data_IF_957443991002
#
_entry.id   IF_957443991002
#
_cell.length_a   1.000
_cell.length_b   1.000
_cell.length_c   1.000
_cell.angle_alpha   90.00
_cell.angle_beta   90.00
_cell.angle_gamma   90.00
#
_symmetry.space_group_name_H-M   'P 1'
#
loop_
_entity.id
_entity.type
_entity.pdbx_description
1 polymer ?
#
# COMPACT_ATOMS: atom_id res chain seq x y z
N UNK A 1 16.87 40.98 12.05
CA UNK A 1 15.40 40.48 12.00
C UNK A 1 15.30 38.90 12.22
N UNK A 2 15.31 38.14 13.22
CA UNK A 2 15.06 36.69 13.32
C UNK A 2 14.45 36.14 14.28
N UNK A 3 13.28 36.26 14.47
CA UNK A 3 12.41 36.21 15.87
C UNK A 3 11.12 35.61 14.91
N UNK A 4 10.62 33.93 14.20
CA UNK A 4 9.35 33.44 13.93
C UNK A 4 9.50 31.80 13.97
N UNK A 5 10.69 31.35 14.71
CA UNK A 5 10.70 29.94 14.68
C UNK A 5 9.89 29.47 16.31
N UNK A 6 9.84 30.34 17.18
CA UNK A 6 9.62 29.44 18.65
C UNK A 6 8.17 29.87 18.69
N UNK A 7 7.36 30.48 18.64
CA UNK A 7 5.92 30.16 18.57
C UNK A 7 5.40 29.11 17.88
N UNK A 8 5.12 28.81 16.57
CA UNK A 8 4.87 27.75 16.10
C UNK A 8 5.38 25.73 16.87
N UNK A 9 6.09 26.01 17.47
CA UNK A 9 6.29 24.95 18.40
C UNK A 9 5.42 24.67 19.89
N UNK A 10 5.26 25.62 20.56
CA UNK A 10 4.69 26.15 21.54
C UNK A 10 3.36 25.39 21.36
N UNK A 11 2.73 26.29 20.00
CA UNK A 11 1.46 26.15 19.75
C UNK A 11 1.20 24.69 19.92
N UNK A 12 1.87 23.82 18.93
CA UNK A 12 1.36 22.75 18.46
C UNK A 12 1.76 21.59 19.85
N UNK A 13 2.66 21.81 20.81
CA UNK A 13 2.51 21.37 21.85
C UNK A 13 1.17 21.25 22.81
N UNK A 14 0.59 22.56 22.74
CA UNK A 14 -0.72 22.79 23.50
C UNK A 14 -1.42 22.03 23.29
N UNK A 15 -1.66 22.08 22.01
CA UNK A 15 -3.18 20.94 20.84
C UNK A 15 -2.72 19.69 21.41
N UNK A 16 -1.34 19.22 21.10
CA UNK A 16 -1.43 17.57 21.58
C UNK A 16 -1.87 17.36 23.05
N UNK A 17 -1.39 18.22 24.11
CA UNK A 17 -1.42 18.37 25.48
C UNK A 17 -3.12 18.15 25.70
N UNK A 18 -3.96 19.23 24.81
CA UNK A 18 -5.43 19.08 24.68
C UNK A 18 -5.85 17.71 24.47
N UNK A 19 -5.11 17.47 23.40
CA UNK A 19 -5.50 16.38 22.95
C UNK A 19 -5.75 14.48 23.38
N UNK A 20 -4.48 14.89 24.77
CA UNK A 20 -4.12 14.06 25.60
C UNK A 20 -5.54 13.95 27.02
N UNK A 21 -6.21 15.03 26.74
CA UNK A 21 -7.60 14.65 27.79
C UNK A 21 -8.62 14.56 27.13
N UNK A 22 -8.94 14.27 26.37
CA UNK A 22 -10.02 13.77 25.30
C UNK A 22 -10.68 12.45 25.36
N UNK A 23 -9.29 11.59 26.00
CA UNK A 23 -9.83 10.13 26.46
C UNK A 23 -9.60 9.84 27.66
N UNK A 24 -10.40 9.02 28.42
CA UNK A 24 -10.13 8.43 29.73
C UNK A 24 -9.56 7.24 29.70
N UNK A 25 -8.59 6.99 30.58
CA UNK A 25 -7.78 5.79 31.29
C UNK A 25 -8.96 4.17 30.85
N UNK A 26 -10.21 4.29 31.13
CA UNK A 26 -11.20 3.25 30.12
C UNK A 26 -11.59 3.38 29.32
N UNK A 27 -11.17 4.35 28.05
CA UNK A 27 -11.26 4.80 26.57
C UNK A 27 -10.12 4.12 25.94
N UNK A 28 -8.76 4.30 26.92
CA UNK A 28 -7.67 3.50 25.95
C UNK A 28 -7.12 1.87 26.57
N UNK A 29 -7.56 1.37 27.63
CA UNK A 29 -8.44 0.20 27.71
C UNK A 29 -8.89 -0.16 27.29
N UNK A 30 -10.01 0.22 26.44
CA UNK A 30 -11.30 -0.50 25.62
C UNK A 30 -10.96 -1.73 24.83
N UNK A 31 -11.74 -2.90 24.47
CA UNK A 31 -11.72 -3.75 23.45
C UNK A 31 -12.14 -3.76 22.38
N UNK A 32 -12.58 -2.23 22.27
CA UNK A 32 -13.15 -1.94 20.92
C UNK A 32 -12.55 -1.83 20.06
N UNK A 33 -13.22 -2.37 18.70
CA UNK A 33 -12.41 -2.00 17.47
C UNK A 33 -12.37 -0.86 16.35
N UNK A 34 -11.11 -1.00 15.62
CA UNK A 34 -11.12 0.75 15.16
C UNK A 34 -12.25 0.87 14.07
N UNK A 35 -12.51 2.28 13.74
CA UNK A 35 -13.35 2.34 12.50
C UNK A 35 -13.09 1.92 11.37
N UNK A 36 -13.82 0.96 10.96
CA UNK A 36 -13.33 0.83 9.65
C UNK A 36 -13.72 1.45 8.37
N UNK A 37 -14.29 2.30 8.13
CA UNK A 37 -13.82 3.18 7.40
C UNK A 37 -12.26 4.00 7.11
N UNK A 38 -11.50 4.30 8.32
CA UNK A 38 -10.12 4.77 8.44
C UNK A 38 -8.96 3.85 7.82
N UNK A 39 -9.45 2.44 8.32
CA UNK A 39 -8.66 1.59 8.16
C UNK A 39 -8.81 0.36 6.97
N UNK A 40 -10.32 0.21 6.88
CA UNK A 40 -10.74 -0.42 5.35
C UNK A 40 -10.07 -0.53 4.56
N UNK A 41 -10.24 0.91 3.93
CA UNK A 41 -9.43 1.36 2.42
C UNK A 41 -8.11 1.14 2.19
N UNK A 42 -7.43 1.78 3.29
CA UNK A 42 -5.84 1.06 3.30
C UNK A 42 -5.56 -0.37 3.21
N UNK A 43 -6.01 -1.05 4.26
CA UNK A 43 -5.78 -2.88 4.23
C UNK A 43 -6.44 -3.22 2.63
N UNK A 44 -7.32 -2.54 1.53
CA UNK A 44 -7.98 -3.15 0.86
C UNK A 44 -6.75 -2.77 -0.60
N UNK A 45 -6.16 -1.52 -0.29
CA UNK A 45 -5.15 -0.70 -1.23
C UNK A 45 -3.73 -1.30 -1.22
N UNK A 46 -3.52 -1.69 0.42
CA UNK A 46 -2.19 -2.98 0.60
C UNK A 46 -2.65 -4.05 -0.36
N UNK A 47 -3.48 -4.72 -0.11
CA UNK A 47 -4.04 -6.30 -0.62
C UNK A 47 -4.00 -6.33 -1.94
N UNK A 48 -4.52 -4.85 -2.76
CA UNK A 48 -4.58 -5.30 -4.30
C UNK A 48 -3.32 -4.95 -4.50
N UNK A 49 -2.14 -3.82 -4.20
CA UNK A 49 -0.67 -3.34 -4.26
C UNK A 49 -0.45 -4.98 -4.28
N UNK A 50 -0.50 -5.81 -3.26
CA UNK A 50 0.20 -7.07 -2.25
C UNK A 50 0.36 -8.34 -3.96
N UNK A 51 -0.90 -7.93 -4.55
CA UNK A 51 -1.44 -9.59 -5.09
C UNK A 51 -1.21 -9.09 -6.96
N UNK A 52 -1.05 -7.81 -6.75
CA UNK A 52 -0.70 -7.31 -8.58
C UNK A 52 0.90 -7.55 -8.69
N UNK A 53 1.95 -7.49 -7.49
CA UNK A 53 3.19 -7.41 -7.38
C UNK A 53 3.44 -9.45 -6.76
N UNK A 54 2.76 -9.72 -6.94
CA UNK A 54 2.70 -11.42 -6.90
C UNK A 54 3.48 -11.91 -8.14
N UNK A 55 4.25 -12.94 -7.47
CA UNK A 55 5.30 -13.19 -9.10
C UNK A 55 4.23 -14.23 -10.00
N UNK A 56 4.52 -13.65 -11.42
CA UNK A 56 4.30 -14.25 -12.17
C UNK A 56 4.22 -15.86 -12.26
N UNK A 57 5.00 -16.27 -11.89
CA UNK A 57 5.65 -17.94 -11.67
C UNK A 57 6.11 -17.50 -10.33
N UNK A 58 5.43 -18.33 -9.03
CA UNK A 58 5.12 -18.24 -7.88
C UNK A 58 5.52 -19.63 -7.79
N UNK A 59 6.92 -19.40 -6.29
CA UNK A 59 7.93 -20.51 -5.79
C UNK A 59 6.34 -21.35 -4.72
N UNK A 60 6.77 -22.51 -4.16
CA UNK A 60 5.67 -23.18 -3.26
C UNK A 60 6.03 -22.44 -1.99
N UNK A 61 6.78 -21.65 -1.75
CA UNK A 61 7.24 -20.96 -0.72
C UNK A 61 6.88 -19.36 -0.67
N UNK A 62 6.31 -18.66 -1.99
CA UNK A 62 5.71 -17.43 -2.32
C UNK A 62 4.20 -17.69 -2.08
N UNK A 63 4.18 -19.50 -2.50
CA UNK A 63 2.11 -19.23 -1.76
C UNK A 63 1.79 -19.65 -1.37
N UNK A 64 2.36 -20.05 -0.37
CA UNK A 64 2.47 -20.83 1.42
C UNK A 64 2.07 -19.02 1.99
N UNK A 65 3.84 -18.34 1.79
CA UNK A 65 3.55 -16.89 2.51
C UNK A 65 2.47 -15.85 2.04
N UNK A 66 2.03 -16.05 1.34
CA UNK A 66 0.71 -14.90 0.67
C UNK A 66 -0.13 -15.67 1.00
N UNK A 67 -0.46 -16.62 0.94
CA UNK A 67 -1.52 -17.59 1.27
C UNK A 67 -1.95 -17.40 3.01
N UNK A 68 -0.69 -17.49 3.71
CA UNK A 68 -1.09 -17.28 5.32
C UNK A 68 -1.60 -16.17 5.90
N UNK A 69 -1.07 -15.26 4.71
CA UNK A 69 -1.08 -13.71 4.76
C UNK A 69 -2.99 -13.54 5.06
N UNK A 70 -3.62 -13.44 3.69
CA UNK A 70 -5.08 -14.10 3.81
C UNK A 70 -5.95 -14.70 4.89
N UNK A 71 -5.09 -15.79 5.10
CA UNK A 71 -5.88 -16.40 6.23
C UNK A 71 -5.59 -15.70 7.63
N UNK A 72 -4.41 -15.34 7.74
CA UNK A 72 -4.57 -14.92 8.94
C UNK A 72 -5.31 -13.26 9.47
N UNK A 73 -5.57 -12.92 8.29
CA UNK A 73 -6.15 -11.43 8.44
C UNK A 73 -7.72 -11.90 9.47
N UNK A 74 -8.34 -13.06 9.28
CA UNK A 74 -9.19 -13.41 10.08
C UNK A 74 -9.23 -13.71 11.81
N UNK A 75 -7.59 -13.42 12.19
CA UNK A 75 -7.08 -13.12 13.58
C UNK A 75 -6.58 -11.86 13.73
N UNK A 76 -6.77 -10.90 13.23
CA UNK A 76 -6.03 -9.60 13.35
C UNK A 76 -6.38 -8.38 12.65
N UNK A 77 -8.11 -8.30 12.33
CA UNK A 77 -8.66 -7.18 11.93
C UNK A 77 -8.90 -7.24 12.90
N UNK A 78 -8.77 -5.31 12.99
CA UNK A 78 -9.44 -4.79 14.31
C UNK A 78 -10.96 -4.47 14.17
N UNK A 79 -11.53 -5.26 14.10
CA UNK A 79 -13.07 -5.47 13.84
C UNK A 79 -13.68 -6.95 13.86
N UNK A 80 -13.89 -7.12 15.26
CA UNK A 80 -14.50 -8.93 15.40
C UNK A 80 -15.72 -9.16 14.68
N UNK A 81 -16.70 -8.30 14.56
CA UNK A 81 -17.34 -8.76 13.16
C UNK A 81 -16.74 -9.21 11.51
N UNK A 82 -15.99 -8.26 11.38
CA UNK A 82 -15.01 -8.55 9.97
C UNK A 82 -14.50 -9.97 10.05
N UNK A 83 -13.87 -9.95 11.54
CA UNK A 83 -13.07 -11.32 11.73
C UNK A 83 -13.86 -12.47 11.16
N UNK A 84 -15.37 -12.44 11.74
CA UNK A 84 -16.45 -13.35 11.79
C UNK A 84 -16.84 -13.59 10.46
N UNK A 85 -16.75 -12.48 9.92
CA UNK A 85 -17.78 -12.34 8.17
C UNK A 85 -16.68 -12.91 7.38
N UNK A 86 -15.26 -12.34 7.62
CA UNK A 86 -14.16 -13.21 7.01
C UNK A 86 -13.61 -14.69 6.24
N UNK A 87 -14.01 -15.01 7.47
CA UNK A 87 -14.12 -16.62 7.89
C UNK A 87 -15.03 -17.86 7.32
N UNK A 88 -16.42 -17.24 7.29
CA UNK A 88 -17.79 -17.35 6.18
C UNK A 88 -17.54 -17.10 4.79
N UNK A 89 -16.67 -15.57 4.25
CA UNK A 89 -16.22 -15.26 2.83
C UNK A 89 -15.27 -16.36 2.55
N UNK A 90 -14.08 -16.90 3.21
CA UNK A 90 -12.77 -18.08 2.68
C UNK A 90 -13.32 -19.07 2.50
N UNK A 91 -14.99 -19.75 3.23
CA UNK A 91 -15.49 -20.75 3.40
C UNK A 91 -15.87 -20.57 1.75
N UNK A 92 -16.46 -19.61 1.51
CA UNK A 92 -17.73 -19.61 -0.07
C UNK A 92 -16.78 -19.15 -1.03
N UNK A 93 -15.45 -18.62 -0.52
CA UNK A 93 -14.48 -18.37 -2.00
C UNK A 93 -13.36 -19.15 -1.41
N UNK A 94 -12.76 -20.18 -1.47
CA UNK A 94 -11.67 -20.72 -0.85
C UNK A 94 -10.40 -20.26 -1.51
N UNK A 95 -9.79 -20.31 -1.22
CA UNK A 95 -8.16 -19.65 -1.31
C UNK A 95 -7.40 -20.72 -1.93
N UNK A 96 -7.52 -21.38 -3.07
CA UNK A 96 -7.18 -22.77 -3.39
C UNK A 96 -5.94 -22.57 -4.51
N UNK A 97 -5.12 -23.68 -4.53
CA UNK A 97 -3.90 -23.71 -5.01
C UNK A 97 -3.82 -22.79 -6.79
N UNK A 98 -4.97 -23.63 -7.40
CA UNK A 98 -5.25 -22.79 -8.64
C UNK A 98 -5.36 -21.43 -8.47
N UNK A 99 -5.67 -20.63 -7.12
CA UNK A 99 -5.96 -19.06 -7.31
C UNK A 99 -4.78 -18.54 -6.67
N UNK A 100 -3.89 -19.45 -6.73
CA UNK A 100 -2.28 -19.02 -6.15
C UNK A 100 -1.46 -19.41 -7.26
N UNK A 101 -2.03 -19.99 -8.21
CA UNK A 101 -1.22 -20.14 -9.62
C UNK A 101 -0.53 -19.31 -10.11
N UNK A 102 -0.64 -18.14 -10.05
CA UNK A 102 -0.28 -17.01 -10.71
C UNK A 102 -0.47 -15.23 -10.35
N UNK A 103 0.02 -14.23 -10.44
CA UNK A 103 -0.09 -13.42 -10.29
C UNK A 103 -1.68 -12.71 -11.16
N UNK A 104 -2.06 -13.21 -12.07
CA UNK A 104 -3.72 -12.94 -12.52
C UNK A 104 -4.25 -13.71 -11.35
N UNK A 105 -4.13 -14.96 -11.18
CA UNK A 105 -5.29 -15.62 -10.29
C UNK A 105 -5.45 -15.38 -8.86
N UNK A 106 -4.33 -15.23 -8.16
CA UNK A 106 -4.66 -14.68 -7.38
C UNK A 106 -4.81 -13.09 -6.92
N UNK A 107 -4.42 -12.01 -7.70
CA UNK A 107 -5.16 -10.88 -7.93
C UNK A 107 -6.40 -10.71 -8.18
N UNK A 108 -6.99 -11.79 -9.38
CA UNK A 108 -8.10 -11.75 -9.06
C UNK A 108 -8.80 -12.38 -8.29
N UNK A 109 -8.23 -13.34 -7.15
CA UNK A 109 -8.91 -13.49 -6.12
C UNK A 109 -9.33 -12.43 -5.31
N UNK A 110 -8.35 -11.84 -4.82
CA UNK A 110 -8.93 -10.71 -3.84
C UNK A 110 -9.68 -9.71 -5.06
N UNK A 111 -9.38 -9.53 -5.72
CA UNK A 111 -10.84 -8.75 -6.54
C UNK A 111 -12.52 -9.09 -6.28
N UNK A 112 -12.48 -10.10 -6.51
CA UNK A 112 -13.59 -11.58 -6.31
C UNK A 112 -14.04 -11.23 -4.41
N UNK A 113 -13.16 -11.59 -3.51
CA UNK A 113 -13.19 -11.36 -1.92
C UNK A 113 -13.62 -10.07 -1.75
N UNK A 114 -13.00 -8.43 -2.43
CA UNK A 114 -13.17 -7.54 -2.38
C UNK A 114 -14.76 -6.79 -2.51
N UNK A 115 -15.55 -7.84 -3.68
CA UNK A 115 -16.88 -7.74 -4.15
C UNK A 115 -17.58 -7.87 -3.11
N UNK A 116 -17.37 -9.62 -2.57
CA UNK A 116 -18.04 -10.26 -1.66
C UNK A 116 -18.58 -9.22 -0.74
N UNK A 117 -17.69 -8.92 -0.39
CA UNK A 117 -17.91 -7.82 1.19
C UNK A 117 -18.14 -6.06 0.72
N UNK A 118 -17.97 -5.85 -0.57
CA UNK A 118 -18.77 -4.76 -1.13
C UNK A 118 -20.33 -5.36 -1.62
N UNK A 119 -20.44 -6.17 -2.02
CA UNK A 119 -22.13 -6.64 -1.68
C UNK A 119 -23.01 -6.94 -0.53
N UNK A 120 -22.13 -7.36 0.49
CA UNK A 120 -22.69 -7.19 1.79
C UNK A 120 -22.82 -5.91 2.52
N UNK A 121 -22.30 -4.86 2.18
CA UNK A 121 -22.18 -3.93 2.69
C UNK A 121 -22.77 -2.74 1.51
N UNK A 122 -23.97 -3.40 0.58
CA UNK A 122 -24.74 -3.12 -0.41
C UNK A 122 -23.84 -1.73 -0.94
N UNK A 123 -22.82 -1.96 -1.43
CA UNK A 123 -22.12 -1.15 -2.19
C UNK A 123 -21.66 -2.15 -3.59
N UNK A 124 -21.60 -0.55 -4.58
CA UNK A 124 -21.65 -1.07 -5.79
C UNK A 124 -20.17 -0.46 -6.22
N UNK A 125 -19.02 -1.55 -6.73
CA UNK A 125 -18.13 -0.85 -6.96
C UNK A 125 -18.38 -0.03 -8.44
N UNK A 126 -18.66 -0.66 -9.39
CA UNK A 126 -18.74 0.07 -11.18
C UNK A 126 -17.11 -0.42 -11.21
N UNK A 127 -16.73 -1.42 -10.87
CA UNK A 127 -15.28 -1.68 -11.55
C UNK A 127 -15.24 -2.72 -12.23
N UNK A 128 -14.34 -3.51 -13.36
CA UNK A 128 -14.02 -4.63 -14.02
C UNK A 128 -12.59 -4.76 -13.28
N UNK A 129 -11.67 -6.44 -13.03
CA UNK A 129 -11.30 -6.60 -12.79
C UNK A 129 -9.93 -5.88 -13.65
N UNK A 130 -10.32 -6.21 -15.67
CA UNK A 130 -9.16 -5.22 -16.14
C UNK A 130 -9.37 -3.63 -15.79
N UNK A 131 -9.78 -3.17 -15.39
CA UNK A 131 -9.86 -1.55 -14.71
C UNK A 131 -9.04 -1.29 -13.35
N UNK A 132 -8.85 -2.47 -12.55
CA UNK A 132 -8.84 -2.54 -11.47
C UNK A 132 -7.42 -2.85 -11.81
N UNK A 133 -6.82 -3.72 -12.27
CA UNK A 133 -5.36 -3.92 -13.06
C UNK A 133 -4.50 -3.20 -13.40
N UNK A 134 -5.19 -2.40 -14.48
CA UNK A 134 -4.40 -1.54 -15.05
C UNK A 134 -4.43 -0.10 -14.11
N UNK A 135 -5.19 0.67 -13.01
CA UNK A 135 -4.94 0.70 -11.94
C UNK A 135 -3.87 0.60 -11.36
N UNK A 136 -3.78 -0.20 -10.92
CA UNK A 136 -2.36 -0.92 -10.18
C UNK A 136 -1.27 -0.81 -11.21
N UNK A 137 -1.55 -1.49 -11.98
CA UNK A 137 -0.23 -1.27 -12.91
C UNK A 137 0.38 0.05 -13.34
N UNK A 138 -0.19 1.16 -13.58
CA UNK A 138 0.41 2.63 -13.24
C UNK A 138 1.51 3.02 -12.20
N UNK A 139 1.02 2.20 -10.83
CA UNK A 139 2.27 2.31 -9.67
C UNK A 139 3.04 1.44 -9.41
N UNK A 140 2.85 0.55 -11.01
CA UNK A 140 4.65 -0.57 -10.94
C UNK A 140 5.56 0.18 -10.97
N UNK A 141 6.77 -0.24 -10.29
CA UNK A 141 8.57 0.28 -10.54
C UNK A 141 8.86 -0.38 -11.26
N UNK A 142 9.33 0.43 -12.27
CA UNK A 142 9.97 0.34 -13.64
C UNK A 142 11.36 0.69 -13.23
N UNK A 143 12.25 0.03 -13.10
CA UNK A 143 13.73 0.07 -13.17
C UNK A 143 13.80 1.37 -14.43
N UNK A 144 14.23 2.58 -14.65
CA UNK A 144 13.99 3.39 -15.43
C UNK A 144 16.00 2.52 -15.78
N UNK A 145 16.21 1.92 -17.12
CA UNK A 145 17.87 1.92 -17.33
C UNK A 145 18.21 3.31 -17.69
N UNK A 146 19.40 3.86 -16.71
CA UNK A 146 19.59 5.32 -16.70
C UNK A 146 20.09 5.25 -17.72
N UNK A 147 19.59 5.89 -19.17
CA UNK A 147 19.97 6.74 -20.28
C UNK A 147 21.65 7.04 -20.37
N UNK A 148 22.03 7.61 -18.90
CA UNK A 148 23.14 8.08 -18.02
C UNK A 148 24.28 7.11 -18.12
N UNK A 149 24.30 5.93 -18.49
CA UNK A 149 24.93 4.69 -18.14
C UNK A 149 25.75 4.02 -19.46
N UNK A 150 25.18 4.47 -20.46
CA UNK A 150 25.77 3.59 -21.92
C UNK A 150 26.80 4.49 -22.63
N UNK A 151 26.99 5.76 -21.55
CA UNK A 151 28.25 7.31 -22.55
C UNK A 151 29.16 7.69 -21.24
N UNK A 152 29.07 6.46 -20.18
CA UNK A 152 30.91 7.60 -19.96
C UNK A 152 31.67 6.51 -20.18
N UNK A 153 32.79 6.88 -21.65
CA UNK A 153 33.88 5.93 -21.28
C UNK A 153 34.42 5.95 -20.50
N UNK A 154 35.17 4.32 -20.11
CA UNK A 154 35.80 4.18 -18.87
C UNK A 154 36.98 4.89 -19.54
N UNK A 155 37.19 5.25 -18.37
CA UNK A 155 38.57 5.79 -17.98
C UNK A 155 38.40 6.55 -16.56
N UNK A 156 39.33 5.66 -15.47
CA UNK A 156 40.24 5.96 -14.42
C UNK A 156 40.64 4.94 -13.87
N UNK A 157 42.00 5.11 -13.57
CA UNK A 157 42.56 4.19 -12.68
C UNK A 157 42.27 4.43 -11.40
N UNK A 158 42.59 2.71 -10.85
CA UNK A 158 41.95 2.55 -9.40
C UNK A 158 43.03 2.93 -8.47
N UNK A 159 42.87 3.67 -7.23
CA UNK A 159 43.98 4.27 -6.30
C UNK A 159 43.43 3.25 -5.48
N UNK A 160 44.25 2.26 -4.74
CA UNK A 160 43.54 1.74 -3.81
C UNK A 160 43.85 2.22 -2.37
N UNK A 161 42.43 2.40 -1.40
CA UNK A 161 42.56 3.10 -0.44
C UNK A 161 42.68 2.16 0.76
N UNK A 162 43.44 1.96 1.77
CA UNK A 162 43.22 0.61 2.77
C UNK A 162 42.45 1.24 3.72
N UNK A 163 41.91 1.11 4.71
CA UNK A 163 41.32 0.82 5.89
C UNK A 163 40.85 1.79 6.29
N UNK A 164 39.75 1.81 6.50
CA UNK A 164 39.14 1.98 7.88
C UNK A 164 37.41 1.30 7.66
N UNK A 165 36.83 0.63 8.65
CA UNK A 165 35.72 0.00 9.16
C UNK A 165 34.41 1.33 9.20
N UNK A 166 34.04 1.33 8.28
CA UNK A 166 32.73 2.51 8.01
C UNK A 166 31.34 1.73 7.32
N UNK A 167 30.69 1.26 8.73
CA UNK A 167 29.36 1.04 8.44
C UNK A 167 28.54 1.90 7.54
N UNK A 168 29.11 1.58 5.60
CA UNK A 168 27.89 2.56 5.00
C UNK A 168 26.67 2.56 5.41
N UNK A 169 25.87 3.91 6.17
CA UNK A 169 23.95 3.70 5.61
C UNK A 169 24.37 3.42 4.44
N UNK A 170 23.73 2.55 3.80
CA UNK A 170 23.57 2.52 2.50
C UNK A 170 22.00 2.53 2.60
N UNK A 171 21.84 4.04 2.27
CA UNK A 171 20.29 4.24 2.33
C UNK A 171 19.90 3.64 1.14
N UNK A 172 18.75 2.91 1.29
CA UNK A 172 18.51 2.07 0.69
C UNK A 172 17.40 2.72 -0.82
N UNK A 173 18.22 2.71 -1.84
CA UNK A 173 17.93 3.34 -3.12
C UNK A 173 15.80 2.23 -3.49
N UNK A 174 15.19 2.94 -2.67
CA UNK A 174 13.63 2.27 -2.96
C UNK A 174 13.29 2.59 -4.09
N UNK A 175 12.44 1.87 -4.84
CA UNK A 175 12.41 1.47 -6.68
C UNK A 175 11.32 2.82 -6.88
N UNK A 176 11.98 3.93 -6.66
CA UNK A 176 11.38 5.44 -7.22
C UNK A 176 11.27 5.80 -8.52
N UNK A 177 12.10 4.84 -9.05
CA UNK A 177 12.53 5.83 -10.95
C UNK A 177 11.55 5.16 -11.49
N UNK A 178 10.79 5.99 -11.92
CA UNK A 178 9.72 5.95 -13.37
C UNK A 178 10.14 5.44 -14.64
N UNK A 179 9.75 4.64 -15.56
CA UNK A 179 9.67 4.54 -17.03
C UNK A 179 8.36 5.91 -17.50
N UNK A 180 9.58 6.93 -17.53
CA UNK A 180 8.97 8.09 -18.15
C UNK A 180 7.84 8.86 -17.44
N UNK A 181 7.27 10.03 -16.95
CA UNK A 181 6.55 10.41 -16.12
C UNK A 181 7.01 10.88 -14.65
N UNK A 182 5.91 11.93 -14.22
CA UNK A 182 6.01 12.57 -12.55
C UNK A 182 6.09 10.84 -11.57
N UNK A 183 6.69 11.29 -10.47
CA UNK A 183 6.71 10.01 -9.12
C UNK A 183 5.48 9.63 -8.46
N UNK A 184 4.69 8.95 -8.50
CA UNK A 184 3.86 8.83 -7.73
C UNK A 184 3.68 8.47 -6.17
N UNK A 185 3.29 9.70 -4.98
CA UNK A 185 3.14 9.09 -3.90
C UNK A 185 1.35 8.50 -3.50
N UNK A 186 1.43 7.79 -2.12
CA UNK A 186 0.36 7.66 -1.58
C UNK A 186 0.50 8.42 -0.80
N UNK A 187 -0.81 9.59 -0.65
CA UNK A 187 -1.02 10.31 0.80
C UNK A 187 -2.87 9.58 0.99
N UNK A 188 -2.84 9.32 2.34
CA UNK A 188 -3.82 9.04 3.54
C UNK A 188 -4.29 10.02 4.24
N UNK A 189 -5.67 10.37 3.38
CA UNK A 189 -6.59 11.80 3.78
C UNK A 189 -7.96 10.92 4.39
N UNK A 190 -7.94 11.69 5.50
CA UNK A 190 -9.38 10.99 6.55
C UNK A 190 -10.26 12.37 6.78
N UNK A 191 -11.09 12.43 6.60
CA UNK A 191 -12.04 13.32 6.26
C UNK A 191 -13.44 12.83 6.91
N UNK A 192 -14.81 13.63 7.16
CA UNK A 192 -15.82 13.41 8.17
C UNK A 192 -16.61 12.29 6.59
N UNK A 193 -17.05 11.57 7.45
CA UNK A 193 -18.42 10.37 7.04
C UNK A 193 -19.18 10.98 5.65
N UNK A 194 -19.75 12.29 5.83
CA UNK A 194 -20.52 12.54 4.92
C UNK A 194 -19.59 13.05 3.47
N UNK A 195 -18.78 13.51 3.54
CA UNK A 195 -17.88 14.00 2.60
C UNK A 195 -17.63 13.07 1.49
N UNK A 196 -18.74 13.56 0.44
CA UNK A 196 -18.63 12.78 -0.72
C UNK A 196 -16.95 13.43 -1.85
N UNK A 197 -16.59 11.74 -1.63
CA UNK A 197 -15.40 11.85 -2.50
C UNK A 197 -14.83 10.40 -2.07
N UNK A 198 -14.14 10.00 -3.66
CA UNK A 198 -14.09 8.23 -3.90
C UNK A 198 -12.82 8.26 -2.84
N UNK A 199 -12.82 6.79 -2.39
CA UNK A 199 -12.04 6.17 -1.62
C UNK A 199 -10.75 6.23 -1.40
N UNK A 200 -10.44 6.19 -3.64
CA UNK A 200 -8.91 6.24 -4.06
C UNK A 200 -8.78 7.22 -5.03
N UNK A 201 -8.48 8.31 -4.57
CA UNK A 201 -8.22 9.06 -5.82
C UNK A 201 -6.31 8.93 -6.37
N UNK A 202 -6.86 9.11 -7.97
CA UNK A 202 -5.45 9.27 -8.53
C UNK A 202 -5.02 10.51 -9.07
N UNK A 203 -4.00 11.61 -9.22
CA UNK A 203 -3.91 12.71 -9.94
C UNK A 203 -3.53 12.29 -11.60
N UNK A 204 -4.20 12.54 -12.74
CA UNK A 204 -4.10 12.56 -13.88
C UNK A 204 -2.59 11.96 -14.62
N UNK A 205 -1.45 13.43 -13.94
CA UNK A 205 -0.55 13.04 -13.74
C UNK A 205 0.45 11.69 -13.66
N UNK A 206 -0.56 10.92 -12.68
CA UNK A 206 -0.12 9.42 -12.01
C UNK A 206 -0.17 8.29 -12.92
N UNK A 207 -1.01 8.93 -13.90
CA UNK A 207 -1.38 7.98 -14.98
C UNK A 207 -0.11 7.78 -16.72
N UNK A 208 0.42 6.54 -16.33
CA UNK A 208 1.63 6.32 -17.18
C UNK A 208 1.12 6.48 -19.13
N UNK A 209 1.20 6.94 -19.62
CA UNK A 209 0.77 7.27 -20.94
C UNK A 209 2.06 6.59 -22.06
N UNK A 210 2.21 5.95 -22.75
CA UNK A 210 2.36 5.21 -24.09
C UNK A 210 3.23 6.62 -24.94
N UNK A 211 4.13 6.72 -25.10
CA UNK A 211 4.58 7.81 -25.79
C UNK A 211 4.90 6.92 -27.33
N UNK A 212 3.66 7.36 -28.60
CA UNK A 212 3.56 6.51 -29.63
C UNK A 212 4.73 6.77 -30.12
N UNK A 213 5.55 5.51 -30.80
CA UNK A 213 6.92 5.39 -31.57
C UNK A 213 6.67 5.93 -33.00
#
# INVERSE_FOLDING_TARGET
>A
MSKNKTLNNKIKNNEILDSLKIYSKTDYESNDGMLTSVWGPGLWHYMHTMSFNYPVHPTEENKKNYKEFILNLKNVLPCGKCRKNLCKNLIRLPLTDEKMRSRETFSRYIFDLHEIVNTMLGKKSGLTYEIVKERYEHFRARCAKSYKRANIKKNKTMKRVRFSKNVSIMNEKGCTVPLYGEKSKCVLKIVPHDTKCDTLQIDDKCIKKRIPI
#
